data_IF_367733945239
#
_entry.id   IF_367733945239
#
_cell.length_a   1.000
_cell.length_b   1.000
_cell.length_c   1.000
_cell.angle_alpha   90.00
_cell.angle_beta   90.00
_cell.angle_gamma   90.00
#
_symmetry.space_group_name_H-M   'P 1'
#
loop_
_entity.id
_entity.type
_entity.pdbx_description
1 polymer ?
#
# COMPACT_ATOMS: atom_id res chain seq x y z
N UNK A 1 13.71 3.39 4.19
CA UNK A 1 12.94 3.15 5.83
C UNK A 1 11.71 2.42 5.46
N UNK A 2 11.62 1.00 5.54
CA UNK A 2 10.54 0.13 5.43
C UNK A 2 8.97 0.46 6.16
N UNK A 3 8.71 1.19 7.33
CA UNK A 3 8.32 1.27 8.36
C UNK A 3 6.95 2.22 7.48
N UNK A 4 7.63 3.12 6.33
CA UNK A 4 7.13 4.18 5.71
C UNK A 4 6.20 3.31 4.53
N UNK A 5 6.53 2.43 3.63
CA UNK A 5 5.94 1.73 2.82
C UNK A 5 5.34 0.62 3.16
N UNK A 6 5.05 0.33 4.05
CA UNK A 6 3.73 -0.82 4.83
C UNK A 6 3.08 0.07 5.82
N UNK A 7 3.04 1.56 5.71
CA UNK A 7 1.84 2.45 5.65
C UNK A 7 1.22 2.53 4.99
N UNK A 8 1.45 2.88 3.53
CA UNK A 8 1.71 2.80 2.25
C UNK A 8 0.54 1.83 1.53
N UNK A 9 1.29 0.53 1.76
CA UNK A 9 0.64 -0.51 1.55
C UNK A 9 -0.72 -0.87 2.39
N UNK A 10 -0.33 -0.80 3.68
CA UNK A 10 -2.30 -0.97 4.71
C UNK A 10 -3.22 -0.25 4.05
N UNK A 11 -2.48 1.22 3.68
CA UNK A 11 -3.51 2.15 2.90
C UNK A 11 -4.31 1.53 1.90
N UNK A 12 -3.42 0.99 0.65
CA UNK A 12 -3.61 0.32 -0.60
C UNK A 12 -4.80 -0.98 -0.22
N UNK A 13 -4.59 -2.00 0.76
CA UNK A 13 -4.88 -2.83 1.03
C UNK A 13 -6.46 -2.26 1.98
N UNK A 14 -6.70 -1.43 2.63
CA UNK A 14 -7.75 -0.88 3.19
C UNK A 14 -8.84 -0.10 2.06
N UNK A 15 -8.26 0.63 1.26
CA UNK A 15 -9.31 0.82 -0.12
C UNK A 15 -10.13 0.06 -0.78
N UNK A 16 -9.92 -1.30 -0.57
CA UNK A 16 -10.26 -2.52 -1.38
C UNK A 16 -11.27 -3.07 -0.71
N UNK A 17 -11.39 -2.81 0.65
CA UNK A 17 -12.58 -3.22 1.24
C UNK A 17 -14.04 -1.83 1.43
N UNK A 18 -14.02 -1.27 0.21
CA UNK A 18 -15.17 -0.03 0.95
C UNK A 18 -15.87 -0.39 -0.56
N UNK A 19 -16.13 -1.05 -1.35
CA UNK A 19 -16.87 -1.32 -2.68
C UNK A 19 -17.86 -1.78 -2.74
N UNK A 20 -18.68 -1.97 -1.16
CA UNK A 20 -20.24 -2.82 -1.40
C UNK A 20 -20.36 -2.22 -0.35
N UNK A 21 -21.67 -1.04 0.06
CA UNK A 21 -22.48 -0.25 0.92
C UNK A 21 -22.51 1.19 0.59
N UNK A 22 -22.83 1.50 -0.78
CA UNK A 22 -24.14 2.92 -0.89
C UNK A 22 -25.42 2.08 -1.31
N UNK A 23 -26.15 2.16 -0.34
CA UNK A 23 -27.63 2.17 -0.62
C UNK A 23 -27.99 2.75 0.76
N UNK A 24 -29.22 3.54 0.94
CA UNK A 24 -30.31 4.06 1.65
C UNK A 24 -29.50 5.28 2.81
N UNK A 25 -29.40 5.90 2.65
CA UNK A 25 -29.64 6.95 3.64
C UNK A 25 -30.96 6.89 3.35
N UNK A 26 -31.58 7.20 4.96
CA UNK A 26 -33.61 7.89 5.22
C UNK A 26 -34.32 6.38 5.32
N UNK A 27 -33.81 6.11 6.73
CA UNK A 27 -34.97 5.62 7.72
C UNK A 27 -34.42 5.80 9.39
N UNK A 28 -35.00 7.19 9.71
CA UNK A 28 -34.65 7.62 10.81
C UNK A 28 -35.40 6.85 11.88
N UNK A 29 -35.00 6.80 13.19
CA UNK A 29 -35.43 6.86 14.36
C UNK A 29 -35.42 5.14 14.48
N UNK A 30 -35.06 4.93 15.74
CA UNK A 30 -35.56 3.43 16.59
C UNK A 30 -34.60 2.16 16.92
N UNK A 31 -33.46 2.12 16.87
CA UNK A 31 -32.75 1.00 17.36
C UNK A 31 -31.48 1.34 17.69
N UNK A 32 -31.30 1.19 19.35
CA UNK A 32 -30.88 0.68 19.74
C UNK A 32 -28.99 0.29 19.87
N UNK A 33 -27.83 1.71 20.25
CA UNK A 33 -26.74 1.39 21.09
C UNK A 33 -26.41 -0.01 20.60
N UNK A 34 -26.13 -0.83 19.46
CA UNK A 34 -24.89 -1.60 19.33
C UNK A 34 -23.45 -0.86 18.92
N UNK A 35 -23.19 -0.53 20.21
CA UNK A 35 -21.30 -1.08 20.19
C UNK A 35 -21.26 -2.19 19.89
N UNK A 36 -20.72 -1.95 18.15
CA UNK A 36 -20.30 -3.36 17.43
C UNK A 36 -18.98 -3.56 18.54
N UNK A 37 -19.24 -4.83 19.27
CA UNK A 37 -18.16 -5.61 19.99
C UNK A 37 -17.55 -6.11 18.87
N UNK A 38 -16.21 -5.12 18.69
CA UNK A 38 -14.67 -5.80 17.89
C UNK A 38 -14.53 -6.60 18.33
N UNK A 39 -15.08 -7.72 18.02
CA UNK A 39 -13.95 -8.95 18.75
C UNK A 39 -12.23 -9.21 18.42
N UNK A 40 -11.96 -8.80 18.54
CA UNK A 40 -10.27 -9.02 18.92
C UNK A 40 -10.07 -9.89 18.18
N UNK A 41 -9.87 -10.40 16.91
CA UNK A 41 -9.14 -11.49 16.61
C UNK A 41 -8.18 -12.06 17.17
N UNK A 42 -7.59 -13.29 18.23
CA UNK A 42 -6.22 -12.74 18.74
C UNK A 42 -5.64 -13.97 17.61
N UNK A 43 -5.37 -13.49 16.84
CA UNK A 43 -4.35 -14.25 15.92
C UNK A 43 -2.90 -14.94 16.23
N UNK A 44 -2.52 -16.42 16.65
CA UNK A 44 -1.64 -17.06 17.32
C UNK A 44 -0.60 -16.19 16.78
N UNK A 45 0.96 -16.71 17.39
CA UNK A 45 1.90 -16.17 16.95
C UNK A 45 2.61 -16.41 15.82
N UNK A 46 2.28 -18.01 15.52
CA UNK A 46 2.60 -18.74 14.15
C UNK A 46 1.73 -17.80 12.94
N UNK A 47 0.71 -17.51 13.25
CA UNK A 47 -0.34 -16.99 12.18
C UNK A 47 0.61 -15.27 11.60
N UNK A 48 0.26 -14.88 13.00
CA UNK A 48 1.04 -13.22 13.01
C UNK A 48 2.30 -13.35 12.16
N UNK A 49 3.18 -14.23 12.36
CA UNK A 49 4.52 -14.28 12.13
C UNK A 49 4.68 -14.06 10.40
N UNK A 50 3.92 -15.46 9.83
CA UNK A 50 3.23 -15.81 8.50
C UNK A 50 2.50 -14.45 7.74
N UNK A 51 1.82 -13.85 8.35
CA UNK A 51 1.00 -12.66 8.02
C UNK A 51 2.31 -11.67 7.40
N UNK A 52 2.97 -11.41 8.57
CA UNK A 52 4.17 -10.52 8.15
C UNK A 52 5.26 -10.66 7.15
N UNK A 53 5.72 -11.99 7.23
CA UNK A 53 6.15 -12.18 6.14
C UNK A 53 5.72 -12.49 4.47
N UNK A 54 4.42 -13.08 4.50
CA UNK A 54 3.74 -12.15 3.32
C UNK A 54 3.67 -11.03 3.23
N UNK A 55 3.58 -10.19 3.96
CA UNK A 55 3.37 -8.24 3.39
C UNK A 55 4.92 -7.94 3.12
N UNK A 56 5.74 -8.85 3.68
CA UNK A 56 6.93 -8.32 3.35
C UNK A 56 7.77 -8.53 1.91
N UNK A 57 6.95 -10.11 1.41
CA UNK A 57 6.60 -10.76 0.54
C UNK A 57 6.21 -9.78 -0.81
N UNK A 58 5.14 -9.61 -0.54
CA UNK A 58 4.21 -8.41 -1.18
C UNK A 58 4.55 -6.73 -1.38
N UNK A 59 5.29 -6.35 -0.21
CA UNK A 59 5.60 -5.10 -0.24
C UNK A 59 7.20 -5.08 -1.44
N UNK A 60 7.67 -5.95 -1.33
CA UNK A 60 9.28 -6.20 -1.78
C UNK A 60 8.44 -5.76 -3.63
N UNK A 61 7.52 -7.21 -4.16
CA UNK A 61 7.32 -7.04 -5.22
C UNK A 61 6.59 -5.76 -5.81
N UNK A 62 5.64 -5.81 -5.22
CA UNK A 62 5.21 -4.57 -5.42
C UNK A 62 6.21 -3.43 -5.69
N UNK A 63 7.01 -3.00 -4.86
CA UNK A 63 8.28 -1.84 -4.99
C UNK A 63 8.97 -2.43 -6.46
N UNK A 64 8.91 -3.47 -6.42
CA UNK A 64 9.70 -4.42 -7.88
C UNK A 64 9.18 -3.83 -9.37
N UNK A 65 7.59 -3.97 -9.29
CA UNK A 65 6.92 -3.64 -10.18
C UNK A 65 6.62 -2.33 -10.64
N UNK A 66 6.53 -1.28 -9.49
CA UNK A 66 6.81 0.10 -9.41
C UNK A 66 7.66 0.42 -9.89
N UNK A 67 9.53 0.14 -10.07
CA UNK A 67 10.40 0.59 -10.21
C UNK A 67 10.68 -0.24 -11.79
N UNK A 68 10.10 -1.49 -12.18
CA UNK A 68 10.49 -2.10 -13.48
C UNK A 68 9.58 -1.03 -14.75
N UNK A 69 8.10 -1.36 -14.29
CA UNK A 69 7.03 -0.41 -14.72
C UNK A 69 7.69 1.02 -15.25
N UNK A 70 7.39 1.49 -14.11
CA UNK A 70 7.55 3.47 -14.37
C UNK A 70 8.83 4.30 -13.96
N UNK A 71 9.92 3.65 -13.08
CA UNK A 71 10.90 3.90 -12.71
C UNK A 71 11.88 4.54 -13.84
N UNK A 72 12.24 2.71 -14.11
CA UNK A 72 13.09 2.09 -14.75
C UNK A 72 13.21 2.89 -16.70
N UNK A 73 12.16 2.89 -16.95
CA UNK A 73 12.20 3.14 -18.54
C UNK A 73 12.29 4.36 -18.07
N UNK A 74 11.91 5.33 -17.49
CA UNK A 74 11.87 6.93 -17.52
C UNK A 74 13.36 7.46 -16.99
N UNK A 75 14.34 6.89 -16.38
CA UNK A 75 15.50 7.55 -15.53
C UNK A 75 16.00 8.30 -15.85
N UNK A 76 15.66 8.66 -16.92
CA UNK A 76 16.78 9.94 -17.76
C UNK A 76 16.02 11.27 -17.74
N UNK A 77 14.65 10.39 -17.72
CA UNK A 77 13.22 11.90 -18.00
C UNK A 77 12.60 12.24 -16.23
N UNK A 78 13.59 12.67 -15.72
CA UNK A 78 13.21 12.97 -14.20
C UNK A 78 11.65 14.00 -14.28
N UNK A 79 11.67 15.03 -15.51
CA UNK A 79 10.28 15.36 -15.44
C UNK A 79 8.88 14.42 -14.99
N UNK A 80 8.81 13.49 -16.19
CA UNK A 80 7.95 12.19 -15.83
C UNK A 80 7.71 11.79 -14.74
N UNK A 81 8.59 11.92 -13.78
CA UNK A 81 9.00 10.95 -12.61
C UNK A 81 8.31 11.85 -11.10
N UNK A 82 7.70 12.69 -11.56
CA UNK A 82 7.75 14.64 -10.38
C UNK A 82 6.42 13.47 -9.47
N UNK A 83 5.73 13.09 -10.45
CA UNK A 83 4.43 12.53 -9.72
C UNK A 83 3.93 11.23 -9.61
N UNK A 84 3.73 10.28 -8.87
CA UNK A 84 3.14 8.85 -8.78
C UNK A 84 2.44 8.27 -10.23
N UNK A 85 2.21 6.88 -10.08
CA UNK A 85 1.10 6.92 -11.59
C UNK A 85 -0.19 6.71 -10.97
N UNK A 86 -1.03 7.37 -12.31
CA UNK A 86 -2.51 7.45 -11.63
C UNK A 86 -3.21 6.47 -11.14
N UNK A 87 -2.56 4.68 -11.67
CA UNK A 87 -2.82 4.01 -11.39
C UNK A 87 -2.90 3.31 -9.93
N UNK A 88 -2.32 4.05 -8.67
CA UNK A 88 -1.74 4.19 -7.37
C UNK A 88 -1.99 5.66 -6.94
N UNK A 89 -3.63 6.31 -6.72
CA UNK A 89 -3.59 7.26 -6.34
C UNK A 89 -2.97 7.21 -4.42
N UNK A 90 -3.68 6.62 -4.34
CA UNK A 90 -3.14 6.27 -2.40
C UNK A 90 -1.63 6.46 -2.59
N UNK A 91 -0.38 6.69 -3.45
CA UNK A 91 1.00 6.98 -3.00
C UNK A 91 0.79 8.50 -3.24
N UNK A 92 1.07 8.43 -1.89
CA UNK A 92 1.67 10.27 -1.99
C UNK A 92 2.39 11.10 -2.76
N UNK A 93 2.61 12.50 -3.20
CA UNK A 93 4.12 12.63 -3.70
C UNK A 93 5.38 12.33 -2.91
N UNK A 94 5.62 13.09 -1.76
CA UNK A 94 6.20 12.36 -0.50
C UNK A 94 7.20 11.51 -0.83
N UNK A 95 6.42 10.32 -0.88
CA UNK A 95 7.03 8.92 -0.61
C UNK A 95 7.32 8.27 -2.23
N UNK A 96 6.45 9.22 -3.11
CA UNK A 96 6.98 8.47 -4.53
C UNK A 96 8.54 9.09 -4.94
N UNK A 97 8.53 10.00 -4.30
CA UNK A 97 9.68 11.04 -4.65
C UNK A 97 11.11 10.05 -4.05
N UNK A 98 10.57 10.04 -2.67
CA UNK A 98 12.10 9.15 -1.49
C UNK A 98 11.76 7.52 -2.59
N UNK A 99 10.67 7.40 -3.47
CA UNK A 99 10.77 5.78 -3.95
C UNK A 99 11.66 6.02 -5.11
N UNK A 100 11.52 6.94 -5.83
CA UNK A 100 12.30 7.54 -7.24
C UNK A 100 13.88 7.48 -6.93
N UNK A 101 14.01 8.54 -5.84
CA UNK A 101 15.39 8.86 -5.47
C UNK A 101 16.06 7.91 -5.03
N UNK A 102 15.71 6.61 -4.56
CA UNK A 102 16.13 4.92 -3.83
C UNK A 102 16.32 4.44 -5.24
N UNK A 103 15.46 4.72 -6.26
CA UNK A 103 15.77 3.42 -7.18
C UNK A 103 16.82 3.48 -8.21
N UNK A 104 16.54 5.15 -8.54
CA UNK A 104 17.97 5.89 -9.34
C UNK A 104 19.31 5.68 -8.67
N UNK A 105 19.51 5.84 -6.99
CA UNK A 105 20.53 5.74 -6.49
C UNK A 105 21.23 3.91 -6.50
N UNK A 106 20.80 3.62 -7.20
CA UNK A 106 21.67 2.09 -7.60
C UNK A 106 21.31 1.11 -6.81
N UNK A 107 20.77 1.28 -5.51
CA UNK A 107 20.74 0.11 -4.14
C UNK A 107 19.54 -0.84 -4.88
N UNK A 108 18.58 -0.23 -5.13
CA UNK A 108 17.38 -1.11 -5.51
C UNK A 108 17.59 -2.03 -7.01
N UNK A 109 18.41 -1.91 -7.84
CA UNK A 109 18.12 -2.94 -8.87
C UNK A 109 18.55 -4.49 -8.35
N UNK A 110 19.29 -4.50 -7.28
CA UNK A 110 19.53 -5.75 -6.65
C UNK A 110 18.16 -6.60 -6.07
N UNK A 111 17.41 -5.31 -5.58
CA UNK A 111 16.35 -6.01 -4.86
C UNK A 111 15.15 -6.23 -5.87
N UNK A 112 15.53 -6.99 -6.74
CA UNK A 112 14.17 -6.56 -7.90
C UNK A 112 14.70 -8.09 -8.77
N UNK A 113 15.27 -8.61 -8.66
CA UNK A 113 16.43 -9.90 -9.26
C UNK A 113 16.56 -10.98 -8.79
N UNK A 114 16.36 -11.50 -7.23
CA UNK A 114 16.04 -11.86 -6.50
C UNK A 114 14.76 -12.01 -5.99
#
# INVERSE_FOLDING_TARGET
DCRRWLTMLSSLFRSSTEDQGEENKQKKKGLQKQEKKFKKFKLSLKCKSQVLKWMGVASRNFRCELATKFVIPNKDDRKSLRLPPIEYPSIKKEDWKLFVDKVLFEQFQVCCLL
#
